data_IF_483426715404
#
_entry.id   IF_483426715404
#
_cell.length_a   1.000
_cell.length_b   1.000
_cell.length_c   1.000
_cell.angle_alpha   90.00
_cell.angle_beta   90.00
_cell.angle_gamma   90.00
#
_symmetry.space_group_name_H-M   'P 1'
#
loop_
_entity.id
_entity.type
_entity.pdbx_description
1 polymer ?
#
# COMPACT_ATOMS: atom_id res chain seq x y z
N UNK A 1 -28.42 9.84 9.56
CA UNK A 1 -26.58 9.64 9.94
C UNK A 1 -26.01 10.33 8.77
N UNK A 2 -25.60 9.78 7.89
CA UNK A 2 -24.44 9.96 6.83
C UNK A 2 -24.78 11.31 6.43
N UNK A 3 -25.95 11.84 6.11
CA UNK A 3 -26.38 13.62 5.90
C UNK A 3 -25.74 14.39 6.88
N UNK A 4 -26.38 14.17 8.27
CA UNK A 4 -25.19 15.29 8.85
C UNK A 4 -24.37 15.63 9.21
N UNK A 5 -23.56 14.26 9.16
CA UNK A 5 -21.99 13.72 8.79
C UNK A 5 -21.34 14.56 7.74
N UNK A 6 -22.08 14.63 6.34
CA UNK A 6 -21.55 15.06 5.06
C UNK A 6 -21.68 16.91 5.60
N UNK A 7 -23.26 17.08 6.18
CA UNK A 7 -23.45 18.46 6.32
C UNK A 7 -22.42 19.06 6.80
N UNK A 8 -21.57 18.55 8.87
CA UNK A 8 -21.10 18.72 9.19
C UNK A 8 -19.51 19.08 9.13
N UNK A 9 -18.47 18.26 8.12
CA UNK A 9 -17.76 17.78 7.22
C UNK A 9 -17.37 18.69 6.36
N UNK A 10 -18.67 19.91 5.28
CA UNK A 10 -18.70 20.69 4.45
C UNK A 10 -18.45 21.81 5.16
N UNK A 11 -18.70 22.29 6.24
CA UNK A 11 -18.94 23.38 6.92
C UNK A 11 -16.94 23.57 7.40
N UNK A 12 -16.82 22.33 7.52
CA UNK A 12 -14.78 22.51 8.14
C UNK A 12 -13.69 22.04 6.58
N UNK A 13 -13.48 22.79 5.95
CA UNK A 13 -12.54 23.30 4.99
C UNK A 13 -11.08 21.76 4.72
N UNK A 14 -10.63 22.03 6.02
CA UNK A 14 -9.30 21.40 6.77
C UNK A 14 -9.55 20.05 6.97
N UNK A 15 -10.56 19.44 6.72
CA UNK A 15 -10.82 18.22 6.61
C UNK A 15 -10.99 17.64 5.25
N UNK A 16 -11.36 18.26 4.22
CA UNK A 16 -11.31 17.85 2.76
C UNK A 16 -10.26 18.89 1.87
N UNK A 17 -10.39 19.83 2.11
CA UNK A 17 -9.44 20.79 1.56
C UNK A 17 -7.69 21.01 1.39
N UNK A 18 -7.08 20.61 0.32
CA UNK A 18 -5.83 20.65 0.12
C UNK A 18 -4.97 21.60 0.48
N UNK A 19 -5.90 22.96 -0.58
CA UNK A 19 -5.20 24.02 -0.09
C UNK A 19 -5.66 24.79 1.55
N UNK A 20 -6.39 24.42 2.11
CA UNK A 20 -6.55 24.82 3.69
C UNK A 20 -5.52 25.33 4.87
N UNK A 21 -4.74 26.04 5.19
CA UNK A 21 -3.77 26.31 6.02
C UNK A 21 -3.64 25.50 6.86
N UNK A 22 -4.99 24.84 7.47
CA UNK A 22 -4.80 24.43 8.77
C UNK A 22 -5.14 22.52 7.92
N UNK A 23 -5.12 22.39 6.69
CA UNK A 23 -5.48 20.63 6.52
C UNK A 23 -4.21 20.00 6.98
N UNK A 24 -2.72 20.56 6.94
CA UNK A 24 -1.87 19.75 7.69
C UNK A 24 -1.65 19.98 9.31
N UNK A 25 -2.47 20.71 9.90
CA UNK A 25 -2.52 20.95 11.47
C UNK A 25 -3.29 19.79 11.66
N UNK A 26 -2.79 18.88 12.50
CA UNK A 26 -3.21 17.38 13.26
C UNK A 26 -4.14 17.87 14.29
N UNK A 27 -3.46 18.72 15.06
CA UNK A 27 -4.22 18.96 16.20
C UNK A 27 -6.31 19.50 16.53
N UNK A 28 -5.51 20.51 14.98
CA UNK A 28 -7.02 20.83 14.31
C UNK A 28 -8.10 20.08 14.54
N UNK A 29 -7.82 18.91 13.55
CA UNK A 29 -8.40 18.08 13.06
C UNK A 29 -8.80 16.91 13.84
N UNK A 30 -8.19 16.99 15.04
CA UNK A 30 -8.92 16.04 15.88
C UNK A 30 -9.54 16.73 16.82
N UNK A 31 -9.51 18.42 17.25
CA UNK A 31 -10.27 18.99 17.94
C UNK A 31 -11.82 19.33 17.32
N UNK A 32 -11.74 19.24 15.62
CA UNK A 32 -12.90 19.16 15.00
C UNK A 32 -13.73 18.19 14.62
N UNK A 33 -13.15 16.64 14.79
CA UNK A 33 -13.28 15.72 14.87
C UNK A 33 -14.58 15.22 16.37
N UNK A 34 -13.85 15.78 17.30
CA UNK A 34 -14.29 15.90 18.66
C UNK A 34 -15.74 17.04 18.47
N UNK A 35 -15.26 18.37 17.84
CA UNK A 35 -16.43 18.83 18.38
C UNK A 35 -17.85 18.45 17.32
N UNK A 36 -17.79 18.38 15.74
CA UNK A 36 -18.66 17.01 14.96
C UNK A 36 -18.91 16.03 16.22
N UNK A 37 -18.29 15.20 17.14
CA UNK A 37 -18.89 14.27 17.81
C UNK A 37 -19.62 14.80 18.80
N UNK A 38 -19.30 15.72 19.40
CA UNK A 38 -20.20 16.49 20.32
C UNK A 38 -21.69 17.46 19.73
N UNK A 39 -21.30 17.57 18.74
CA UNK A 39 -22.71 18.12 18.12
C UNK A 39 -23.86 16.97 17.44
N UNK A 40 -23.37 15.90 16.82
CA UNK A 40 -23.87 14.93 16.92
C UNK A 40 -24.52 14.46 17.69
N UNK A 41 -24.48 14.62 19.23
CA UNK A 41 -25.11 13.76 20.36
C UNK A 41 -26.34 14.68 20.67
N UNK A 42 -26.47 16.52 20.20
CA UNK A 42 -27.17 16.92 20.11
C UNK A 42 -28.53 16.10 19.25
N UNK A 43 -28.16 15.86 18.24
CA UNK A 43 -28.95 15.00 17.59
C UNK A 43 -29.56 13.53 17.64
N UNK A 44 -29.36 13.02 18.99
CA UNK A 44 -29.44 11.69 19.69
C UNK A 44 -28.66 10.50 19.18
N UNK A 45 -27.80 10.83 18.64
CA UNK A 45 -26.36 9.98 17.84
C UNK A 45 -25.39 10.04 18.63
N UNK A 46 -25.04 9.28 19.35
CA UNK A 46 -23.73 8.83 19.79
C UNK A 46 -23.06 7.91 19.30
N UNK A 47 -21.91 8.70 18.30
CA UNK A 47 -20.73 7.99 18.00
C UNK A 47 -19.26 9.01 18.27
N UNK A 48 -18.48 8.14 18.84
CA UNK A 48 -17.15 8.56 18.85
C UNK A 48 -16.78 9.75 17.48
N UNK A 49 -15.53 10.29 17.86
CA UNK A 49 -15.07 11.01 16.80
C UNK A 49 -14.04 9.96 15.77
N UNK A 50 -13.60 9.05 16.54
CA UNK A 50 -13.33 7.68 15.50
C UNK A 50 -14.09 7.32 14.82
N UNK A 51 -14.86 7.16 15.17
CA UNK A 51 -16.07 6.38 14.31
C UNK A 51 -16.53 7.05 13.38
N UNK A 52 -16.64 8.22 13.31
CA UNK A 52 -17.57 9.77 12.30
C UNK A 52 -15.99 9.71 11.21
N UNK A 53 -15.13 9.85 11.73
CA UNK A 53 -13.74 9.98 10.89
C UNK A 53 -13.72 8.80 9.78
N UNK A 54 -13.92 7.52 10.63
CA UNK A 54 -13.72 6.17 9.37
C UNK A 54 -14.91 6.34 9.05
N UNK A 55 -16.20 6.72 8.85
CA UNK A 55 -17.44 6.81 8.31
C UNK A 55 -17.68 7.59 6.99
N UNK A 56 -16.95 8.89 7.43
CA UNK A 56 -16.17 9.99 6.29
C UNK A 56 -15.55 9.65 5.37
N UNK A 57 -14.74 8.49 5.84
CA UNK A 57 -13.48 8.05 5.02
C UNK A 57 -14.02 6.88 3.95
N UNK A 58 -14.86 6.25 4.50
CA UNK A 58 -16.14 5.20 3.82
C UNK A 58 -16.94 6.13 2.55
N UNK A 59 -17.42 6.94 3.37
CA UNK A 59 -18.33 8.08 2.35
C UNK A 59 -17.57 8.52 1.25
N UNK A 60 -16.35 9.32 1.69
CA UNK A 60 -15.97 10.01 0.57
C UNK A 60 -15.00 8.69 -0.56
N UNK A 61 -14.72 7.77 -0.20
CA UNK A 61 -14.07 6.79 -1.27
C UNK A 61 -15.29 5.68 -1.86
N UNK A 62 -16.79 6.10 -1.03
CA UNK A 62 -18.04 5.73 -2.03
C UNK A 62 -18.30 6.86 -2.84
N UNK A 63 -18.20 8.01 -2.35
CA UNK A 63 -18.29 9.01 -3.70
C UNK A 63 -17.18 9.36 -4.73
N UNK A 64 -15.68 8.93 -4.45
CA UNK A 64 -14.73 8.88 -5.12
C UNK A 64 -15.08 7.66 -6.30
N UNK A 65 -15.82 6.36 -5.96
CA UNK A 65 -16.60 5.41 -6.86
C UNK A 65 -17.60 5.72 -7.97
N UNK A 66 -18.28 6.71 -7.36
CA UNK A 66 -19.65 7.14 -8.02
C UNK A 66 -19.46 8.03 -9.17
N UNK A 67 -18.49 8.99 -8.63
CA UNK A 67 -17.89 10.16 -9.37
C UNK A 67 -17.00 9.16 -10.47
N UNK A 68 -16.51 8.42 -10.87
CA UNK A 68 -15.91 7.51 -11.25
C UNK A 68 -16.97 6.99 -12.60
N UNK A 69 -17.78 6.28 -11.89
CA UNK A 69 -18.98 5.38 -12.72
C UNK A 69 -19.61 6.82 -13.25
N UNK A 70 -19.96 7.91 -13.10
CA UNK A 70 -20.44 9.02 -13.62
C UNK A 70 -19.72 9.91 -14.73
N UNK A 71 -18.21 9.41 -14.88
CA UNK A 71 -17.59 10.02 -15.95
C UNK A 71 -17.40 8.96 -17.07
N UNK A 72 -17.30 7.77 -16.60
CA UNK A 72 -17.52 6.51 -17.65
C UNK A 72 -18.78 6.35 -18.78
N UNK A 73 -18.48 6.91 -20.05
CA UNK A 73 -19.36 6.19 -20.84
C UNK A 73 -19.54 4.91 -20.75
N UNK A 74 -20.59 3.91 -20.88
CA UNK A 74 -21.11 2.50 -21.00
C UNK A 74 -20.59 1.91 -22.22
N UNK A 75 -19.70 0.78 -21.96
CA UNK A 75 -19.01 0.26 -23.23
C UNK A 75 -20.13 -1.01 -22.78
N UNK A 76 -21.05 -1.56 -23.37
CA UNK A 76 -21.64 -2.13 -23.84
C UNK A 76 -23.44 -2.17 -23.70
N UNK A 77 -23.88 -3.17 -24.55
CA UNK A 77 -25.18 -3.30 -25.62
C UNK A 77 -25.74 -3.77 -24.16
N UNK A 78 -25.71 -4.21 -22.94
CA UNK A 78 -26.36 -4.39 -22.13
C UNK A 78 -26.57 -3.57 -20.76
N UNK A 79 -26.30 -2.23 -20.74
CA UNK A 79 -25.97 -1.34 -19.85
C UNK A 79 -27.42 -0.73 -19.36
N UNK A 80 -28.20 -0.82 -18.18
CA UNK A 80 -28.72 -0.42 -17.55
C UNK A 80 -28.60 0.93 -16.82
N UNK A 81 -29.47 2.05 -16.87
CA UNK A 81 -28.78 2.98 -15.62
C UNK A 81 -29.54 2.50 -14.29
N UNK A 82 -28.23 2.37 -13.70
CA UNK A 82 -28.29 2.52 -12.10
C UNK A 82 -29.07 3.58 -11.50
N UNK A 83 -29.72 3.68 -10.33
CA UNK A 83 -30.42 4.96 -9.81
C UNK A 83 -28.69 5.44 -9.11
N UNK A 84 -29.21 6.86 -9.45
CA UNK A 84 -28.20 8.10 -8.84
C UNK A 84 -28.00 6.93 -6.90
N UNK A 85 -26.91 7.34 -6.72
CA UNK A 85 -26.35 7.42 -4.86
C UNK A 85 -26.94 8.57 -4.17
N UNK A 86 -27.74 8.46 -3.42
CA UNK A 86 -28.39 9.54 -2.78
C UNK A 86 -27.93 10.38 -1.93
N UNK A 87 -27.01 9.57 -1.42
CA UNK A 87 -25.87 11.39 -1.12
C UNK A 87 -24.57 11.89 -2.13
N UNK A 88 -24.62 11.24 -3.47
CA UNK A 88 -24.37 12.18 -4.33
C UNK A 88 -24.22 13.58 -4.70
N UNK A 89 -25.57 13.82 -4.33
CA UNK A 89 -25.66 15.69 -4.41
C UNK A 89 -24.87 16.59 -3.89
N UNK A 90 -25.01 15.62 -2.34
CA UNK A 90 -24.86 16.26 -0.93
C UNK A 90 -23.30 16.61 -1.09
N UNK A 91 -22.45 15.59 -1.35
CA UNK A 91 -20.98 15.20 -1.55
C UNK A 91 -20.79 16.17 -2.87
N UNK A 92 -21.59 16.89 -3.56
CA UNK A 92 -20.63 17.36 -4.50
C UNK A 92 -19.70 18.52 -4.65
N UNK A 93 -19.79 18.96 -3.07
CA UNK A 93 -18.84 19.98 -2.74
C UNK A 93 -17.70 19.70 -3.04
N UNK A 94 -17.34 18.23 -2.91
CA UNK A 94 -15.64 17.77 -2.79
C UNK A 94 -15.40 17.80 -4.54
N UNK A 95 -15.86 18.16 -5.52
CA UNK A 95 -15.40 17.75 -6.70
C UNK A 95 -14.82 19.20 -7.40
N UNK A 96 -14.85 20.24 -6.96
CA UNK A 96 -13.64 21.41 -6.63
C UNK A 96 -12.17 20.61 -6.44
N UNK A 97 -12.38 19.92 -5.37
CA UNK A 97 -10.99 19.87 -4.09
C UNK A 97 -10.88 18.30 -4.56
N UNK A 98 -11.01 17.50 -5.78
CA UNK A 98 -10.72 16.19 -5.85
C UNK A 98 -9.40 16.28 -6.67
N UNK A 99 -8.44 16.15 -6.60
CA UNK A 99 -7.07 16.71 -7.45
C UNK A 99 -7.07 15.43 -7.89
N UNK A 100 -7.14 14.85 -9.08
CA UNK A 100 -6.51 13.59 -9.60
C UNK A 100 -5.39 13.93 -9.83
N UNK A 101 -4.46 12.79 -9.11
CA UNK A 101 -3.22 12.45 -9.31
C UNK A 101 -3.04 12.16 -11.10
N UNK A 102 -2.08 13.38 -11.61
CA UNK A 102 -2.29 13.35 -12.48
C UNK A 102 -1.07 12.04 -13.17
N UNK A 103 -1.24 11.19 -14.27
CA UNK A 103 -0.41 10.55 -14.54
C UNK A 103 0.78 10.75 -14.99
N UNK A 104 1.23 12.03 -15.77
CA UNK A 104 2.40 12.59 -15.94
C UNK A 104 2.56 12.94 -15.09
N UNK A 105 2.60 13.39 -13.75
CA UNK A 105 3.61 13.74 -12.09
C UNK A 105 4.24 12.61 -11.86
N UNK A 106 3.20 11.58 -12.09
CA UNK A 106 3.93 9.98 -11.71
C UNK A 106 5.48 9.85 -12.61
N UNK A 107 5.48 9.93 -13.77
CA UNK A 107 6.19 9.87 -15.04
C UNK A 107 7.48 11.19 -14.40
N UNK A 108 7.04 12.26 -13.85
CA UNK A 108 8.45 13.15 -13.54
C UNK A 108 8.89 12.78 -12.52
N UNK A 109 8.00 12.60 -11.28
CA UNK A 109 8.82 12.05 -9.82
C UNK A 109 9.27 10.89 -9.77
N UNK A 110 8.38 9.78 -10.22
CA UNK A 110 8.96 8.40 -9.86
C UNK A 110 10.17 7.81 -10.56
N UNK A 111 10.08 8.32 -11.90
CA UNK A 111 11.02 7.68 -13.18
C UNK A 111 12.31 7.94 -13.23
N UNK A 112 13.43 7.28 -13.08
CA UNK A 112 14.61 8.48 -13.71
C UNK A 112 14.52 9.38 -15.17
N UNK A 113 15.36 10.24 -14.73
CA UNK A 113 15.29 11.04 -16.41
C UNK A 113 15.51 10.94 -17.36
N UNK A 114 16.41 9.91 -17.48
CA UNK A 114 16.62 9.41 -19.00
C UNK A 114 15.45 8.53 -19.02
N UNK A 115 14.22 7.95 -18.49
CA UNK A 115 13.29 7.48 -18.83
C UNK A 115 12.12 8.46 -18.98
N UNK A 116 11.88 9.71 -19.07
CA UNK A 116 10.91 10.46 -18.96
C UNK A 116 10.73 10.89 -20.33
N UNK A 117 11.66 10.62 -21.39
CA UNK A 117 10.90 10.85 -22.80
C UNK A 117 10.48 9.95 -23.37
N UNK A 118 10.82 8.66 -22.93
CA UNK A 118 10.05 7.54 -23.53
C UNK A 118 8.78 7.42 -22.39
N UNK A 119 8.47 7.56 -21.59
CA UNK A 119 7.28 7.32 -20.44
C UNK A 119 6.49 8.32 -21.03
N UNK A 120 6.64 9.29 -21.23
CA UNK A 120 5.79 10.57 -22.03
C UNK A 120 5.14 10.24 -23.19
N UNK A 121 5.80 9.77 -24.18
CA UNK A 121 5.84 9.34 -25.58
C UNK A 121 4.47 8.09 -25.27
N UNK A 122 4.81 6.77 -24.61
CA UNK A 122 3.80 6.07 -24.23
C UNK A 122 2.95 6.53 -23.51
N UNK A 123 2.30 7.28 -22.91
CA UNK A 123 1.86 7.73 -22.29
C UNK A 123 0.62 8.51 -23.48
N UNK A 124 1.44 9.49 -23.95
CA UNK A 124 0.65 10.49 -25.29
C UNK A 124 -0.10 9.07 -25.96
N UNK A 125 1.02 7.98 -26.30
CA UNK A 125 0.05 6.93 -27.59
C UNK A 125 -1.30 6.21 -26.09
N UNK A 126 -1.04 5.76 -24.78
CA UNK A 126 -1.85 5.46 -24.79
C UNK A 126 -3.44 6.48 -24.65
N UNK A 127 -3.41 7.63 -24.15
CA UNK A 127 -4.58 8.45 -24.33
C UNK A 127 -4.74 8.68 -25.69
N UNK A 128 -3.81 8.65 -26.93
CA UNK A 128 -4.63 9.05 -28.07
C UNK A 128 -5.21 7.51 -28.17
N UNK A 129 -5.15 6.14 -28.11
CA UNK A 129 -5.93 5.05 -27.89
C UNK A 129 -6.94 4.96 -27.17
N UNK A 130 -6.97 5.35 -26.04
CA UNK A 130 -8.47 5.95 -25.87
C UNK A 130 -8.92 7.22 -25.92
N UNK A 131 -8.88 7.84 -27.25
CA UNK A 131 -10.01 8.87 -27.92
C UNK A 131 -9.60 9.91 -27.23
N UNK A 132 -8.86 10.58 -26.52
CA UNK A 132 -8.31 11.74 -25.77
C UNK A 132 -7.66 12.92 -27.18
N UNK A 133 -8.74 13.75 -26.90
CA UNK A 133 -8.12 15.13 -28.24
C UNK A 133 -6.52 15.73 -27.74
N UNK A 134 -5.51 15.52 -28.75
CA UNK A 134 -4.13 15.67 -28.80
C UNK A 134 -4.00 17.36 -27.68
N UNK A 135 -4.60 17.99 -28.29
CA UNK A 135 -4.71 19.77 -27.47
C UNK A 135 -5.22 19.22 -25.81
N UNK A 136 -5.83 18.68 -25.33
CA UNK A 136 -6.26 18.34 -24.25
C UNK A 136 -4.91 17.67 -23.20
N UNK A 137 -4.47 16.32 -24.30
CA UNK A 137 -2.90 15.95 -23.73
C UNK A 137 -2.22 16.88 -23.24
N UNK A 138 -1.71 17.66 -24.75
CA UNK A 138 -0.46 18.48 -24.75
C UNK A 138 -1.08 19.67 -23.65
N UNK A 139 -2.13 20.27 -23.36
CA UNK A 139 -2.48 21.31 -22.45
C UNK A 139 -2.40 20.64 -20.93
N UNK A 140 -2.29 18.99 -20.42
CA UNK A 140 -1.94 18.24 -19.07
C UNK A 140 -0.49 18.26 -19.17
N UNK A 141 -0.01 17.49 -20.30
CA UNK A 141 1.40 17.89 -20.27
C UNK A 141 2.02 18.90 -19.65
N UNK A 142 1.41 20.24 -20.41
CA UNK A 142 2.39 21.33 -20.19
C UNK A 142 2.07 21.86 -18.83
N UNK A 143 1.18 21.75 -18.52
CA UNK A 143 0.75 21.91 -17.01
C UNK A 143 1.62 21.41 -16.14
N UNK A 144 1.50 20.07 -15.63
CA UNK A 144 2.04 19.39 -15.26
C UNK A 144 3.99 19.68 -15.17
N UNK A 145 4.75 19.76 -16.78
CA UNK A 145 6.08 20.17 -16.59
C UNK A 145 6.11 21.28 -16.35
N UNK A 146 5.42 22.96 -16.20
CA UNK A 146 5.57 23.68 -15.54
C UNK A 146 5.39 24.01 -14.14
N UNK A 147 5.01 23.26 -13.70
CA UNK A 147 4.51 22.82 -11.83
C UNK A 147 5.46 22.58 -11.31
N UNK A 148 5.95 21.64 -12.35
CA UNK A 148 7.12 20.90 -11.25
C UNK A 148 8.75 21.99 -11.91
N UNK A 149 8.70 22.72 -12.88
CA UNK A 149 9.61 23.69 -13.32
C UNK A 149 9.61 24.67 -12.08
N UNK A 150 8.65 25.11 -11.69
CA UNK A 150 8.00 26.26 -11.19
C UNK A 150 8.43 25.88 -9.37
N UNK A 151 8.38 24.52 -9.18
CA UNK A 151 8.43 24.26 -7.85
C UNK A 151 9.92 24.18 -7.50
N UNK A 152 11.01 23.35 -8.77
CA UNK A 152 12.22 23.67 -8.43
C UNK A 152 12.74 24.70 -7.88
N UNK A 153 12.31 26.15 -9.03
CA UNK A 153 12.65 27.08 -8.60
C UNK A 153 12.38 27.99 -7.07
N UNK A 154 10.70 27.45 -6.93
CA UNK A 154 10.30 28.21 -5.54
C UNK A 154 11.47 27.69 -4.01
N UNK A 155 11.81 26.02 -4.71
CA UNK A 155 12.07 25.24 -3.05
C UNK A 155 14.23 26.48 -2.96
N UNK A 156 14.30 27.33 -3.98
CA UNK A 156 15.22 27.94 -3.57
C UNK A 156 15.53 28.67 -2.14
N UNK A 157 14.30 28.95 -1.66
CA UNK A 157 13.92 30.07 -0.46
C UNK A 157 13.63 29.02 0.71
N UNK A 158 13.48 27.55 0.80
CA UNK A 158 13.57 26.43 1.74
C UNK A 158 14.72 26.80 2.98
N UNK A 159 14.10 26.47 4.38
CA UNK A 159 15.14 26.21 5.15
C UNK A 159 16.07 25.27 4.86
N UNK A 160 17.75 25.59 4.83
CA UNK A 160 18.03 24.43 4.52
C UNK A 160 18.54 22.84 5.37
N UNK A 161 17.48 22.47 4.87
CA UNK A 161 17.08 21.06 5.86
C UNK A 161 18.59 20.81 6.29
N UNK A 162 19.06 20.77 7.41
CA UNK A 162 20.34 19.96 7.29
C UNK A 162 20.77 18.96 7.27
N UNK A 163 21.43 18.09 5.97
CA UNK A 163 21.57 17.11 6.01
C UNK A 163 23.14 16.26 6.82
N UNK A 164 22.41 14.61 7.53
CA UNK A 164 22.75 14.73 8.50
C UNK A 164 23.43 13.06 7.61
N UNK A 165 24.93 12.34 8.32
CA UNK A 165 25.49 11.77 8.12
C UNK A 165 25.70 10.77 9.30
N UNK A 166 25.46 9.74 9.37
CA UNK A 166 25.34 8.64 10.79
C UNK A 166 26.55 7.72 10.92
N UNK A 167 27.52 7.65 12.34
CA UNK A 167 28.35 7.05 12.02
C UNK A 167 28.17 6.36 13.42
N UNK A 168 28.97 5.29 13.60
CA UNK A 168 29.28 4.36 14.52
C UNK A 168 30.30 5.39 15.42
N UNK A 169 30.09 5.47 17.19
CA UNK A 169 31.22 6.43 17.59
C UNK A 169 32.47 5.60 17.43
N UNK A 170 33.60 5.91 16.87
CA UNK A 170 34.68 5.16 16.86
C UNK A 170 35.52 6.17 17.07
N UNK A 171 36.46 7.02 17.43
CA UNK A 171 36.95 8.39 17.56
C UNK A 171 38.43 8.21 16.18
N UNK A 172 38.83 7.09 16.16
CA UNK A 172 39.51 7.43 14.40
C UNK A 172 39.10 7.56 13.24
N UNK A 173 37.58 6.99 13.53
CA UNK A 173 36.53 7.13 12.37
C UNK A 173 36.09 8.15 12.38
N UNK A 174 35.77 8.62 13.14
CA UNK A 174 35.25 10.23 13.06
C UNK A 174 35.67 11.27 12.91
N UNK A 175 37.14 11.43 13.15
CA UNK A 175 38.45 11.96 12.83
C UNK A 175 38.57 12.23 11.27
N UNK A 176 39.15 10.87 11.15
CA UNK A 176 38.55 11.06 9.59
C UNK A 176 37.72 10.95 8.68
N UNK A 177 36.58 11.44 9.12
CA UNK A 177 35.53 11.11 8.25
C UNK A 177 34.85 13.13 8.82
N UNK A 178 35.29 14.09 9.45
CA UNK A 178 35.43 15.15 10.03
C UNK A 178 35.52 16.18 8.47
N UNK A 179 36.78 15.84 7.73
CA UNK A 179 37.36 16.93 6.32
C UNK A 179 35.96 16.40 5.16
N UNK A 180 35.57 15.04 5.22
CA UNK A 180 34.27 14.49 4.04
C UNK A 180 33.01 15.19 4.49
N UNK A 181 32.75 15.33 5.75
CA UNK A 181 32.07 15.68 6.36
C UNK A 181 31.38 17.41 5.91
N UNK A 182 32.41 17.92 6.12
CA UNK A 182 32.41 19.37 5.55
C UNK A 182 32.27 19.41 4.20
N UNK A 183 33.12 18.73 3.71
CA UNK A 183 33.47 18.85 1.81
C UNK A 183 32.00 18.62 1.67
N UNK A 184 30.95 18.08 1.51
CA UNK A 184 30.01 17.11 1.30
C UNK A 184 28.56 18.75 2.30
N UNK A 185 28.96 19.14 3.00
CA UNK A 185 28.23 19.97 3.56
C UNK A 185 27.24 19.31 4.22
N UNK A 186 27.74 17.68 4.91
CA UNK A 186 26.69 17.48 6.18
C UNK A 186 26.77 17.22 7.63
N UNK A 187 26.29 17.39 8.75
CA UNK A 187 26.85 17.19 10.20
C UNK A 187 26.49 15.56 10.10
N UNK A 188 27.82 15.56 10.95
CA UNK A 188 28.32 14.39 11.19
C UNK A 188 27.05 13.79 12.87
N UNK A 189 26.70 12.88 12.61
CA UNK A 189 25.38 12.37 13.77
C UNK A 189 25.91 10.95 14.33
N UNK A 190 26.00 10.64 15.49
CA UNK A 190 26.34 9.30 15.82
C UNK A 190 25.15 8.20 15.64
N UNK A 191 25.18 7.14 15.64
CA UNK A 191 23.98 5.63 16.03
C UNK A 191 24.51 4.80 17.07
N UNK A 192 24.19 4.44 17.19
CA UNK A 192 24.47 3.21 18.61
C UNK A 192 23.75 1.97 18.09
N UNK A 193 24.74 0.85 17.42
CA UNK A 193 25.28 -0.06 16.75
C UNK A 193 23.91 -1.18 17.84
N UNK A 194 24.37 -1.36 18.93
CA UNK A 194 23.55 -2.12 19.93
C UNK A 194 23.07 -1.47 20.74
N UNK A 195 21.84 -1.12 19.98
CA UNK A 195 20.73 -0.78 20.96
C UNK A 195 20.16 -1.87 22.32
N UNK A 196 19.53 -1.31 23.38
CA UNK A 196 19.15 -2.48 24.01
C UNK A 196 17.71 -3.80 23.42
N UNK A 197 17.41 -3.36 22.58
CA UNK A 197 16.49 -3.88 21.76
C UNK A 197 17.25 -5.05 20.52
N UNK A 198 18.75 -5.01 20.32
CA UNK A 198 19.70 -5.89 19.69
C UNK A 198 20.21 -7.01 20.92
N UNK A 199 20.64 -6.67 22.10
CA UNK A 199 21.30 -7.44 22.80
C UNK A 199 20.17 -7.81 24.00
N UNK A 200 19.11 -7.13 24.15
CA UNK A 200 17.68 -7.72 24.99
C UNK A 200 16.93 -7.95 23.92
N UNK A 201 17.29 -9.22 23.26
CA UNK A 201 16.12 -10.26 22.44
C UNK A 201 15.33 -10.70 23.48
N UNK A 202 14.11 -10.67 23.55
CA UNK A 202 13.61 -12.33 24.46
C UNK A 202 13.63 -12.85 24.21
N UNK A 203 14.58 -13.52 23.91
CA UNK A 203 14.79 -15.58 23.67
C UNK A 203 13.26 -15.98 23.84
N UNK A 204 12.93 -16.12 23.02
CA UNK A 204 11.49 -16.97 23.41
C UNK A 204 12.07 -18.06 23.01
N UNK A 205 11.12 -19.21 23.44
CA UNK A 205 11.90 -20.42 23.04
C UNK A 205 11.61 -20.57 21.32
N UNK A 206 12.57 -21.67 21.04
CA UNK A 206 11.89 -22.13 19.80
C UNK A 206 10.57 -22.98 20.10
N UNK A 207 9.67 -22.10 19.12
CA UNK A 207 8.66 -23.46 18.86
C UNK A 207 9.12 -24.68 18.13
N UNK A 208 7.80 -25.53 18.85
CA UNK A 208 8.14 -26.90 17.79
C UNK A 208 7.72 -26.60 16.34
N UNK A 209 8.03 -27.18 15.42
CA UNK A 209 7.97 -27.16 14.29
C UNK A 209 6.39 -26.71 13.50
N UNK A 210 5.62 -27.57 13.74
CA UNK A 210 4.12 -27.70 13.62
C UNK A 210 3.33 -26.35 14.33
N UNK A 211 3.71 -25.62 15.20
CA UNK A 211 3.26 -24.97 16.17
C UNK A 211 3.95 -23.39 15.72
N UNK A 212 4.49 -23.39 15.02
CA UNK A 212 4.99 -22.11 14.05
C UNK A 212 4.14 -21.52 13.39
N UNK A 213 3.78 -20.66 13.11
CA UNK A 213 2.76 -19.61 11.84
C UNK A 213 3.76 -18.49 11.46
N UNK A 214 3.17 -18.05 10.26
CA UNK A 214 3.41 -16.80 9.49
C UNK A 214 4.47 -17.24 8.48
N UNK A 215 4.90 -18.43 8.49
CA UNK A 215 5.78 -19.66 7.17
C UNK A 215 5.63 -19.74 6.17
N UNK A 216 6.59 -19.60 5.34
CA UNK A 216 6.76 -20.34 4.02
C UNK A 216 7.44 -22.00 4.22
N UNK A 217 6.70 -22.54 4.15
CA UNK A 217 6.80 -24.38 4.05
C UNK A 217 6.81 -24.60 2.55
N UNK A 218 7.86 -26.10 2.98
CA UNK A 218 7.57 -27.16 1.82
C UNK A 218 7.18 -28.29 2.01
N UNK A 219 6.39 -29.16 1.24
CA UNK A 219 6.30 -30.66 1.14
C UNK A 219 6.66 -31.31 0.07
N UNK A 220 7.75 -32.39 0.24
CA UNK A 220 8.29 -33.12 -0.91
C UNK A 220 7.68 -34.44 -0.91
N UNK A 221 7.44 -34.88 -2.52
CA UNK A 221 7.03 -35.91 -3.09
C UNK A 221 7.80 -37.03 -2.16
N UNK A 222 7.30 -38.38 -2.10
CA UNK A 222 7.99 -39.61 -2.15
C UNK A 222 8.44 -39.98 -3.12
N UNK A 223 7.68 -40.34 -4.34
CA UNK A 223 8.38 -40.98 -5.40
C UNK A 223 8.63 -39.83 -6.54
N UNK A 224 9.07 -38.95 -6.51
CA UNK A 224 9.25 -37.57 -7.23
C UNK A 224 10.33 -36.51 -6.88
N UNK A 225 11.11 -35.98 -7.69
CA UNK A 225 11.56 -34.89 -7.15
C UNK A 225 10.93 -33.53 -7.31
N UNK A 226 9.49 -33.11 -7.64
CA UNK A 226 8.57 -32.59 -7.28
C UNK A 226 8.26 -31.84 -5.49
N UNK A 227 8.08 -30.61 -5.78
CA UNK A 227 7.78 -30.35 -4.18
C UNK A 227 6.85 -29.31 -4.07
N UNK A 228 6.02 -29.32 -3.18
CA UNK A 228 4.85 -28.45 -3.15
C UNK A 228 5.96 -27.03 -2.58
N UNK A 229 5.32 -26.07 -2.23
CA UNK A 229 5.53 -24.67 -1.78
C UNK A 229 4.82 -23.82 -1.62
N UNK A 230 4.36 -23.54 -0.31
CA UNK A 230 2.99 -22.17 0.54
C UNK A 230 3.29 -21.88 1.65
N UNK A 231 2.86 -20.82 1.67
CA UNK A 231 2.57 -20.19 3.00
C UNK A 231 1.19 -20.20 3.58
N UNK A 232 1.70 -20.13 4.97
CA UNK A 232 0.80 -19.98 6.04
C UNK A 232 0.53 -18.63 6.66
N UNK A 233 -0.46 -18.18 7.41
CA UNK A 233 -0.35 -16.92 8.82
C UNK A 233 -0.67 -17.78 9.70
N UNK A 234 -1.87 -19.10 9.64
CA UNK A 234 -2.13 -19.69 10.58
C UNK A 234 -1.03 -20.58 11.47
N UNK A 235 -0.95 -21.68 12.84
CA UNK A 235 -0.32 -22.74 12.80
C UNK A 235 0.49 -23.90 11.43
N UNK A 236 0.89 -24.10 11.35
CA UNK A 236 1.83 -25.21 10.13
C UNK A 236 1.01 -26.58 10.31
N UNK A 237 0.58 -27.04 11.45
CA UNK A 237 0.09 -27.80 11.76
C UNK A 237 -1.66 -27.82 11.41
N UNK A 238 -2.15 -26.92 11.61
CA UNK A 238 -3.73 -26.94 11.21
C UNK A 238 -3.33 -26.27 9.45
N UNK A 239 -2.42 -25.95 9.24
CA UNK A 239 -2.12 -26.08 7.04
C UNK A 239 -2.04 -27.12 6.62
N UNK A 240 -1.40 -28.41 7.43
CA UNK A 240 -1.19 -29.36 7.12
C UNK A 240 -2.07 -30.17 6.85
N UNK A 241 -2.95 -30.01 8.01
CA UNK A 241 -4.73 -31.25 8.68
C UNK A 241 -5.42 -30.80 7.30
N UNK A 242 -5.52 -29.19 7.11
CA UNK A 242 -6.12 -28.65 5.93
C UNK A 242 -6.06 -29.11 4.60
N UNK A 243 -4.76 -29.45 4.02
CA UNK A 243 -4.51 -30.45 3.14
C UNK A 243 -4.88 -31.54 3.21
N UNK A 244 -4.14 -32.48 4.04
CA UNK A 244 -4.91 -33.69 4.39
C UNK A 244 -6.28 -34.64 5.02
N UNK A 245 -7.28 -33.13 4.82
CA UNK A 245 -8.70 -33.56 4.49
C UNK A 245 -8.65 -33.42 3.24
N UNK A 246 -8.57 -32.12 2.74
CA UNK A 246 -8.77 -31.90 1.28
C UNK A 246 -8.89 -32.85 0.58
N UNK A 247 -7.59 -33.78 0.81
CA UNK A 247 -7.35 -34.84 -0.06
C UNK A 247 -8.51 -35.95 0.00
N UNK A 248 -8.91 -35.96 0.91
CA UNK A 248 -9.96 -37.17 1.12
C UNK A 248 -11.56 -36.42 0.70
N UNK A 249 -11.57 -35.42 0.71
CA UNK A 249 -13.02 -34.96 -0.34
C UNK A 249 -13.55 -34.99 -1.81
N UNK A 250 -14.30 -35.52 -1.82
CA UNK A 250 -14.94 -35.43 -3.01
C UNK A 250 -15.15 -34.27 -3.53
N UNK A 251 -15.89 -32.95 -3.12
CA UNK A 251 -16.44 -32.26 -3.41
C UNK A 251 -15.38 -31.02 -3.37
N UNK A 252 -15.47 -30.10 -4.43
CA UNK A 252 -14.95 -29.06 -4.43
C UNK A 252 -13.65 -28.76 -5.69
N UNK A 253 -13.07 -28.24 -6.00
CA UNK A 253 -11.69 -28.07 -6.54
C UNK A 253 -10.83 -28.79 -6.10
N UNK A 254 -9.78 -29.49 -6.50
CA UNK A 254 -8.71 -30.07 -5.87
C UNK A 254 -7.54 -28.92 -6.14
N UNK A 255 -6.73 -29.06 -4.63
CA UNK A 255 -5.56 -28.79 -4.88
C UNK A 255 -4.63 -29.20 -5.61
N UNK A 256 -3.35 -28.14 -6.00
CA UNK A 256 -1.86 -28.63 -6.08
C UNK A 256 -1.48 -30.02 -5.81
N UNK A 257 -1.52 -30.19 -4.94
CA UNK A 257 -1.05 -31.55 -4.00
C UNK A 257 -1.85 -32.71 -4.47
N UNK A 258 -3.05 -32.21 -4.14
CA UNK A 258 -4.44 -33.18 -5.06
C UNK A 258 -4.39 -33.82 -5.88
N UNK A 259 -3.99 -32.57 -7.08
CA UNK A 259 -4.04 -33.26 -8.25
C UNK A 259 -2.76 -33.39 -8.91
N UNK A 260 -1.58 -33.22 -8.52
CA UNK A 260 0.00 -34.12 -8.65
C UNK A 260 -0.63 -35.88 -7.91
N UNK A 261 -1.24 -35.83 -6.84
CA UNK A 261 -1.50 -37.26 -6.11
C UNK A 261 -2.55 -37.78 -7.08
N UNK A 262 -3.60 -37.31 -7.33
CA UNK A 262 -4.55 -38.08 -8.50
C UNK A 262 -3.83 -38.96 -9.96
N UNK A 263 -3.12 -36.99 -10.50
CA UNK A 263 -2.45 -37.78 -11.56
C UNK A 263 -1.65 -38.28 -12.06
N UNK A 264 -0.88 -39.02 -10.94
CA UNK A 264 0.76 -39.37 -11.08
C UNK A 264 0.52 -40.18 -9.51
N UNK A 265 -0.76 -40.94 -8.94
CA UNK A 265 -0.57 -41.78 -8.18
C UNK A 265 0.64 -41.54 -7.13
N UNK A 266 1.11 -40.78 -6.46
CA UNK A 266 2.06 -40.46 -6.03
C UNK A 266 1.61 -39.96 -4.48
N UNK A 267 2.68 -40.19 -3.20
CA UNK A 267 2.60 -39.64 -2.08
C UNK A 267 3.25 -38.60 -1.55
N UNK A 268 2.77 -37.34 -0.36
CA UNK A 268 4.04 -36.83 -0.04
C UNK A 268 3.91 -36.98 1.40
N UNK A 269 5.59 -36.62 1.68
CA UNK A 269 6.08 -36.22 2.92
C UNK A 269 5.40 -35.61 3.45
N UNK A 270 3.88 -36.20 4.72
CA UNK A 270 3.51 -35.14 5.71
C UNK A 270 4.20 -34.72 6.61
N UNK A 271 5.68 -35.93 7.18
CA UNK A 271 5.92 -36.19 8.65
C UNK A 271 7.46 -35.37 8.46
N UNK A 272 7.86 -34.89 6.75
CA UNK A 272 9.05 -33.91 6.86
C UNK A 272 9.10 -33.01 6.07
N UNK A 273 8.00 -32.12 7.14
CA UNK A 273 8.03 -30.16 6.23
C UNK A 273 8.86 -29.39 6.63
N UNK A 274 9.25 -28.82 5.78
CA UNK A 274 10.72 -28.29 5.84
C UNK A 274 9.90 -26.92 5.82
N UNK A 275 10.55 -26.29 6.76
CA UNK A 275 10.49 -24.45 6.56
C UNK A 275 11.23 -23.63 6.38
N UNK A 276 10.87 -22.98 4.96
CA UNK A 276 11.92 -22.15 4.18
C UNK A 276 12.19 -21.21 4.99
N UNK A 277 11.27 -20.39 5.48
CA UNK A 277 11.30 -19.12 6.38
C UNK A 277 10.35 -18.67 6.84
N UNK A 278 10.44 -17.80 8.06
CA UNK A 278 9.50 -17.08 8.80
C UNK A 278 9.50 -15.66 8.25
N UNK A 279 8.24 -15.05 8.41
CA UNK A 279 8.08 -13.76 8.05
C UNK A 279 6.64 -12.99 8.22
N UNK A 280 6.18 -12.33 9.40
CA UNK A 280 5.44 -12.08 9.94
C UNK A 280 4.51 -10.99 8.66
N UNK A 281 5.11 -10.27 8.21
CA UNK A 281 4.81 -9.19 7.09
C UNK A 281 3.76 -10.29 6.12
N UNK A 282 3.12 -9.88 5.65
CA UNK A 282 1.99 -10.18 4.34
C UNK A 282 2.95 -10.62 3.37
N UNK A 283 3.04 -9.35 2.97
CA UNK A 283 3.63 -8.80 1.59
C UNK A 283 4.82 -9.08 0.94
N UNK A 284 5.98 -9.45 2.00
CA UNK A 284 7.30 -9.66 2.43
C UNK A 284 7.40 -11.27 2.19
N UNK A 285 6.36 -12.44 3.13
CA UNK A 285 5.80 -13.37 2.63
C UNK A 285 5.84 -13.77 1.60
N UNK A 286 4.30 -13.41 0.89
CA UNK A 286 4.45 -13.84 -0.66
C UNK A 286 5.57 -13.72 -1.59
N UNK A 287 6.72 -12.29 -1.48
CA UNK A 287 8.10 -11.98 -2.71
C UNK A 287 9.01 -13.62 -1.64
N UNK A 288 8.87 -14.03 -0.96
CA UNK A 288 9.45 -15.50 -0.28
C UNK A 288 9.23 -15.96 -0.70
N UNK A 289 7.86 -16.42 -0.92
CA UNK A 289 7.26 -18.11 -1.56
C UNK A 289 7.21 -17.66 -2.78
N UNK A 290 6.97 -17.09 -3.50
CA UNK A 290 7.41 -15.91 -5.08
C UNK A 290 8.65 -17.23 -5.64
N UNK A 291 9.60 -16.42 -4.53
CA UNK A 291 11.13 -16.49 -5.38
C UNK A 291 11.54 -18.00 -4.94
N UNK A 292 10.68 -18.81 -3.84
CA UNK A 292 11.04 -20.09 -3.51
C UNK A 292 10.49 -20.85 -4.91
N UNK A 293 9.17 -20.56 -5.38
CA UNK A 293 8.23 -21.46 -6.73
C UNK A 293 9.32 -21.26 -7.64
N UNK A 294 10.02 -19.78 -7.86
CA UNK A 294 10.94 -19.93 -9.31
C UNK A 294 11.99 -20.05 -9.45
N UNK A 295 12.71 -20.43 -8.44
CA UNK A 295 13.89 -21.21 -8.05
C UNK A 295 13.72 -22.82 -8.56
N UNK A 296 12.71 -23.16 -8.46
CA UNK A 296 12.52 -24.41 -8.90
C UNK A 296 12.17 -24.91 -10.66
N UNK A 297 11.28 -24.18 -11.39
CA UNK A 297 11.30 -23.96 -12.55
C UNK A 297 12.35 -23.62 -13.47
N UNK A 298 13.61 -23.10 -12.95
CA UNK A 298 14.85 -22.90 -13.41
C UNK A 298 16.13 -23.94 -13.54
N UNK A 299 15.32 -25.03 -12.73
CA UNK A 299 16.70 -26.32 -13.44
C UNK A 299 15.81 -27.50 -14.27
#
# INVERSE_FOLDING_TARGET
VDEIIIDFVCENKCLYDKSDLNYKNNSKKKEIWSVISENLTLYNINMLAEAIEKRWFSLRDMFSRENRKQKLQPSGSGYEPTKEWELYRIMSFLLPHIVHRRFIDKIIILSHPRFHQKNLIDAVQIFLNNGYPLPCIFSIIETSVKFHIHKEHSTHNAYIKEKYFTISYVKSIFESFLPISSMFHYKLAFYISNTLKCLIKRGKDKLDLLSNQNVVYKISCDDCEASYVGQTKRKLGTRLKEHTSDIKKNTGSPTVITDHRIDLDHNFRWNQVEILNSESSYNKRLIRDDSHKKTKTRS
#
